data_IF_736645510183
#
_entry.id   IF_736645510183
#
_cell.length_a   1.000
_cell.length_b   1.000
_cell.length_c   1.000
_cell.angle_alpha   90.00
_cell.angle_beta   90.00
_cell.angle_gamma   90.00
#
_symmetry.space_group_name_H-M   'P 1'
#
loop_
_entity.id
_entity.type
_entity.pdbx_description
1 polymer ?
#
# COMPACT_ATOMS: atom_id res chain seq x y z
N UNK A 1 5.89 -2.66 -28.29
CA UNK A 1 6.12 -3.95 -29.18
C UNK A 1 4.63 -4.51 -28.76
N UNK A 2 3.59 -5.03 -29.52
CA UNK A 2 2.52 -5.93 -28.85
C UNK A 2 3.35 -7.24 -29.13
N UNK A 3 2.87 -7.97 -28.24
CA UNK A 3 3.02 -9.18 -27.96
C UNK A 3 1.95 -10.54 -28.25
N UNK A 4 0.95 -10.24 -27.54
CA UNK A 4 -0.40 -11.15 -27.72
C UNK A 4 -1.40 -9.83 -28.12
N UNK A 5 -1.87 -8.76 -27.38
CA UNK A 5 -3.22 -7.99 -27.78
C UNK A 5 -2.82 -6.77 -26.27
N UNK A 6 -2.52 -5.49 -27.17
CA UNK A 6 -2.39 -4.43 -26.21
C UNK A 6 -3.36 -4.78 -25.18
N UNK A 7 -4.42 -4.97 -24.47
CA UNK A 7 -5.31 -4.97 -23.22
C UNK A 7 -4.79 -6.03 -22.03
N UNK A 8 -4.36 -7.19 -22.63
CA UNK A 8 -3.55 -8.32 -22.09
C UNK A 8 -2.29 -8.01 -21.63
N UNK A 9 -1.46 -7.66 -22.73
CA UNK A 9 -0.02 -7.30 -22.42
C UNK A 9 0.28 -5.72 -21.16
N UNK A 10 -1.06 -5.15 -21.52
CA UNK A 10 -0.60 -4.11 -20.40
C UNK A 10 -1.24 -4.56 -19.27
N UNK A 11 -1.90 -5.71 -18.97
CA UNK A 11 -3.01 -6.26 -17.74
C UNK A 11 -1.14 -7.26 -17.06
N UNK A 12 -0.66 -7.77 -17.74
CA UNK A 12 0.26 -8.21 -17.64
C UNK A 12 1.46 -7.56 -16.92
N UNK A 13 1.84 -6.85 -17.73
CA UNK A 13 2.98 -5.83 -17.39
C UNK A 13 2.21 -5.26 -15.64
N UNK A 14 1.18 -4.72 -15.19
CA UNK A 14 0.09 -4.59 -14.83
C UNK A 14 0.34 -5.02 -13.36
N UNK A 15 0.37 -6.53 -13.77
CA UNK A 15 0.13 -7.76 -12.53
C UNK A 15 2.03 -7.94 -11.95
N UNK A 16 2.53 -7.89 -12.69
CA UNK A 16 3.82 -7.75 -12.60
C UNK A 16 4.53 -7.09 -11.61
N UNK A 17 4.18 -5.63 -11.93
CA UNK A 17 4.34 -4.51 -10.82
C UNK A 17 3.73 -4.23 -9.52
N UNK A 18 2.51 -4.98 -9.52
CA UNK A 18 1.65 -5.17 -8.24
C UNK A 18 2.53 -6.06 -7.94
N UNK A 19 3.09 -7.36 -7.83
CA UNK A 19 4.03 -8.50 -7.49
C UNK A 19 5.38 -7.75 -7.29
N UNK A 20 5.99 -6.68 -7.68
CA UNK A 20 7.11 -6.51 -8.12
C UNK A 20 7.10 -5.59 -6.21
N UNK A 21 5.66 -4.30 -6.85
CA UNK A 21 5.52 -3.52 -5.12
C UNK A 21 4.83 -3.99 -4.10
N UNK A 22 4.55 -5.57 -4.16
CA UNK A 22 4.24 -6.26 -3.21
C UNK A 22 5.53 -6.73 -2.45
N UNK A 23 6.61 -7.36 -3.06
CA UNK A 23 7.94 -7.86 -2.41
C UNK A 23 8.32 -6.44 -2.02
N UNK A 24 8.62 -5.45 -2.66
CA UNK A 24 9.27 -3.94 -2.05
C UNK A 24 8.49 -3.81 -0.60
N UNK A 25 7.14 -3.88 -0.52
CA UNK A 25 6.40 -3.79 0.60
C UNK A 25 6.48 -4.68 1.54
N UNK A 26 6.90 -5.82 1.24
CA UNK A 26 7.09 -7.00 2.53
C UNK A 26 8.90 -6.93 3.15
N UNK A 27 9.49 -6.16 2.14
CA UNK A 27 10.73 -6.08 2.61
C UNK A 27 11.12 -4.77 3.15
N UNK A 28 10.75 -3.79 2.83
CA UNK A 28 10.92 -2.33 3.42
C UNK A 28 9.63 -1.73 4.48
N UNK A 29 8.45 -2.59 4.67
CA UNK A 29 7.86 -2.11 5.57
C UNK A 29 7.38 -3.60 6.52
N UNK A 30 7.66 -3.62 8.03
CA UNK A 30 7.25 -4.40 8.85
C UNK A 30 5.72 -4.17 9.25
N UNK A 31 5.15 -5.11 8.75
CA UNK A 31 3.52 -5.16 8.83
C UNK A 31 2.78 -5.44 10.36
N UNK A 32 3.75 -6.22 10.61
CA UNK A 32 3.52 -6.47 12.08
C UNK A 32 4.26 -5.44 13.14
N UNK A 33 5.05 -4.34 12.91
CA UNK A 33 5.39 -3.54 13.72
C UNK A 33 4.48 -2.65 13.46
N UNK A 34 4.07 -2.94 12.19
CA UNK A 34 3.15 -1.06 11.75
C UNK A 34 1.96 -1.17 12.31
N UNK A 35 1.41 -2.57 12.85
CA UNK A 35 -0.13 -3.08 13.06
C UNK A 35 -0.12 -2.45 14.66
N UNK A 36 1.24 -2.85 15.27
CA UNK A 36 1.18 -2.09 16.61
C UNK A 36 1.96 -1.01 16.94
N UNK A 37 2.38 -0.45 16.11
CA UNK A 37 2.55 0.87 15.83
C UNK A 37 1.70 1.75 16.38
N UNK A 38 0.71 1.68 15.47
CA UNK A 38 -1.11 1.64 14.39
C UNK A 38 -1.61 1.85 16.14
N UNK A 39 -1.53 0.85 16.62
CA UNK A 39 -2.69 0.61 18.58
C UNK A 39 -1.94 1.58 19.47
N UNK A 40 -0.60 1.72 19.73
CA UNK A 40 0.49 2.36 20.39
C UNK A 40 -0.30 4.25 20.50
N UNK A 41 0.10 4.61 19.04
CA UNK A 41 -0.68 6.03 18.63
C UNK A 41 -1.96 6.16 18.92
N UNK A 42 -3.21 5.62 19.03
CA UNK A 42 -3.94 5.69 18.81
C UNK A 42 -4.48 5.85 20.79
N UNK A 43 -3.48 4.73 21.64
CA UNK A 43 -3.47 5.12 22.68
C UNK A 43 -2.67 5.86 23.22
N UNK A 44 -1.59 6.60 22.93
CA UNK A 44 -1.01 8.05 23.30
C UNK A 44 -1.86 9.07 22.84
N UNK A 45 -2.50 9.15 21.58
CA UNK A 45 -3.55 10.08 21.07
C UNK A 45 -4.52 10.48 22.27
N UNK A 46 -5.53 9.45 23.03
CA UNK A 46 -6.29 9.50 24.20
C UNK A 46 -6.03 9.92 25.17
N UNK A 47 -4.75 9.42 25.56
CA UNK A 47 -3.67 9.92 26.61
C UNK A 47 -3.35 11.27 26.97
N UNK A 48 -2.85 11.35 25.38
CA UNK A 48 -2.65 13.50 24.98
C UNK A 48 -3.68 14.13 25.28
N UNK A 49 -5.08 13.65 24.53
CA UNK A 49 -6.37 14.28 24.51
C UNK A 49 -6.91 14.71 25.91
N UNK A 50 -6.53 13.40 27.26
CA UNK A 50 -6.69 13.53 28.42
C UNK A 50 -5.83 14.41 28.80
N UNK A 51 -5.20 14.49 29.13
CA UNK A 51 -3.53 15.35 29.97
C UNK A 51 -3.96 16.57 29.23
N UNK A 52 -3.91 17.05 28.02
CA UNK A 52 -4.76 18.55 27.36
C UNK A 52 -5.79 19.04 28.08
N UNK A 53 -6.59 18.18 29.24
CA UNK A 53 -7.58 18.85 29.88
C UNK A 53 -7.36 19.02 30.98
N UNK A 54 -5.88 19.18 31.71
CA UNK A 54 -5.36 19.13 32.64
C UNK A 54 -4.09 20.17 32.97
N UNK A 55 -3.95 21.35 33.73
CA UNK A 55 -3.61 22.64 33.71
C UNK A 55 -2.03 22.45 34.50
N UNK A 56 -2.08 21.51 35.38
CA UNK A 56 -0.88 21.31 35.99
C UNK A 56 0.66 20.87 35.26
N UNK A 57 1.57 21.15 36.02
CA UNK A 57 3.31 21.17 35.48
C UNK A 57 3.68 19.62 35.52
N UNK A 58 2.58 18.87 35.95
CA UNK A 58 2.96 17.25 35.84
C UNK A 58 2.38 16.59 34.56
N UNK A 59 1.16 16.79 34.42
CA UNK A 59 0.86 16.99 32.84
C UNK A 59 1.45 17.78 31.87
N UNK A 60 1.83 18.43 31.71
CA UNK A 60 2.85 19.36 30.64
C UNK A 60 4.00 18.44 30.63
N UNK A 61 4.72 18.05 31.20
CA UNK A 61 6.46 17.43 31.38
C UNK A 61 5.79 15.84 30.62
N UNK A 62 4.30 15.08 31.53
CA UNK A 62 3.83 14.36 30.57
C UNK A 62 3.74 14.18 29.01
N UNK A 63 2.88 15.04 28.74
CA UNK A 63 2.32 15.27 27.68
C UNK A 63 3.49 15.52 26.33
N UNK A 64 4.58 16.49 27.49
CA UNK A 64 5.71 16.83 25.98
C UNK A 64 6.69 15.41 25.56
N UNK A 65 6.68 14.26 26.75
CA UNK A 65 7.01 12.80 26.64
C UNK A 65 6.69 12.52 25.96
N UNK A 66 4.65 12.52 25.76
CA UNK A 66 4.50 11.30 24.67
C UNK A 66 4.28 11.94 23.73
N UNK A 67 4.21 13.32 23.38
CA UNK A 67 4.49 13.89 22.12
C UNK A 67 5.68 13.43 21.69
N UNK A 68 6.85 13.56 21.98
CA UNK A 68 8.43 12.97 21.33
C UNK A 68 8.00 11.92 21.22
N UNK A 69 7.47 10.83 21.95
CA UNK A 69 7.25 9.27 21.68
C UNK A 69 6.20 8.84 20.55
N UNK A 70 5.18 10.04 20.29
CA UNK A 70 4.69 9.70 19.29
C UNK A 70 5.40 10.40 17.59
N UNK A 71 5.94 11.21 18.35
CA UNK A 71 7.06 12.19 16.63
C UNK A 71 8.05 10.64 16.64
N UNK A 72 8.68 9.91 17.12
CA UNK A 72 9.62 8.94 16.98
C UNK A 72 9.13 7.93 16.40
N UNK A 73 8.30 7.55 17.00
CA UNK A 73 7.08 6.20 16.15
C UNK A 73 6.41 6.57 15.04
N UNK A 74 6.22 7.73 14.61
CA UNK A 74 5.48 8.28 13.51
C UNK A 74 6.88 8.47 12.52
N UNK A 75 7.75 9.06 12.82
CA UNK A 75 9.01 9.00 12.26
C UNK A 75 9.83 7.59 11.50
N UNK A 76 9.67 6.69 12.26
CA UNK A 76 10.08 5.53 11.95
C UNK A 76 8.75 4.88 10.63
N UNK A 77 7.57 4.88 11.26
CA UNK A 77 6.96 4.48 9.99
C UNK A 77 7.13 5.48 8.78
N UNK A 78 7.08 6.87 9.13
CA UNK A 78 7.46 7.82 7.52
C UNK A 78 8.39 6.85 7.00
N UNK A 79 9.81 6.98 7.74
CA UNK A 79 11.00 6.08 7.19
C UNK A 79 10.86 5.26 6.43
N UNK A 80 9.41 4.11 6.61
CA UNK A 80 9.92 3.09 5.98
C UNK A 80 8.69 3.07 4.67
N UNK A 81 8.07 3.64 5.28
CA UNK A 81 6.77 4.12 3.76
C UNK A 81 8.16 5.13 2.80
N UNK A 82 8.65 6.19 2.94
CA UNK A 82 9.49 7.14 2.08
C UNK A 82 10.58 5.83 1.94
N UNK A 83 11.36 5.12 2.42
CA UNK A 83 12.07 4.14 1.56
C UNK A 83 10.99 3.06 0.77
N UNK A 84 10.24 2.93 1.02
CA UNK A 84 9.53 2.15 -0.15
C UNK A 84 8.85 2.94 -1.48
N UNK A 85 8.49 4.24 -1.14
CA UNK A 85 8.44 5.37 -2.10
C UNK A 85 9.58 5.24 -2.76
N UNK A 86 10.61 5.71 -2.69
CA UNK A 86 11.87 6.01 -3.38
C UNK A 86 12.50 4.53 -3.49
N UNK A 87 12.13 3.87 -3.64
CA UNK A 87 12.76 2.02 -4.69
C UNK A 87 11.62 1.45 -5.58
N UNK A 88 10.02 2.11 -4.93
CA UNK A 88 8.88 1.73 -5.78
C UNK A 88 8.57 2.74 -6.81
N UNK A 89 8.84 4.12 -6.66
CA UNK A 89 8.88 5.63 -7.57
C UNK A 89 9.71 5.03 -9.29
N UNK A 90 10.84 4.48 -8.98
CA UNK A 90 11.61 4.74 -10.35
C UNK A 90 11.05 3.19 -11.06
N UNK A 91 10.72 2.14 -10.74
CA UNK A 91 10.22 1.25 -10.86
C UNK A 91 8.96 1.23 -11.56
N UNK A 92 7.86 2.19 -11.10
CA UNK A 92 6.87 2.72 -12.02
C UNK A 92 6.74 3.92 -12.50
N UNK A 93 7.69 4.74 -12.40
CA UNK A 93 7.58 5.70 -13.65
C UNK A 93 8.70 5.08 -15.27
N UNK A 94 9.45 3.52 -14.87
CA UNK A 94 10.45 2.76 -15.97
C UNK A 94 9.01 2.58 -16.80
N UNK A 95 7.94 1.45 -15.94
CA UNK A 95 7.22 0.71 -16.11
C UNK A 95 6.04 1.58 -16.91
N UNK A 96 5.67 3.08 -16.85
CA UNK A 96 4.79 4.46 -17.41
C UNK A 96 5.78 4.53 -18.54
N UNK A 97 6.89 4.94 -18.22
CA UNK A 97 7.31 5.21 -19.80
C UNK A 97 7.61 3.94 -21.20
N UNK A 98 7.75 2.66 -20.34
CA UNK A 98 8.13 2.13 -21.34
C UNK A 98 6.07 1.54 -21.96
N UNK A 99 5.46 1.70 -21.05
CA UNK A 99 4.09 1.55 -21.65
C UNK A 99 3.70 2.53 -22.69
N UNK A 100 4.24 4.00 -22.09
CA UNK A 100 3.62 4.81 -22.83
C UNK A 100 4.27 4.48 -24.12
N UNK A 101 5.42 4.46 -24.67
CA UNK A 101 6.67 4.49 -25.63
C UNK A 101 5.42 3.10 -26.11
N UNK A 102 5.19 2.33 -25.98
CA UNK A 102 4.77 0.94 -26.79
C UNK A 102 3.06 0.87 -27.31
N UNK A 103 2.65 1.71 -26.39
CA UNK A 103 0.85 1.62 -26.52
C UNK A 103 0.56 2.96 -26.93
N UNK A 104 1.09 3.79 -27.13
CA UNK A 104 0.56 5.38 -27.23
C UNK A 104 -0.42 5.87 -28.36
N UNK A 105 -1.51 6.41 -28.14
CA UNK A 105 -2.52 6.31 -29.33
C UNK A 105 -3.39 5.30 -29.59
N UNK A 106 -3.37 4.17 -28.25
CA UNK A 106 -4.05 2.88 -28.33
C UNK A 106 -5.11 3.04 -27.00
N UNK A 107 -6.43 2.61 -27.84
CA UNK A 107 -8.11 3.04 -27.32
C UNK A 107 -8.75 1.94 -27.04
N UNK A 108 -8.52 1.09 -25.81
CA UNK A 108 -9.43 0.03 -25.26
C UNK A 108 -10.78 0.03 -25.19
N UNK A 109 -12.11 -0.66 -25.57
CA UNK A 109 -13.01 0.09 -25.33
C UNK A 109 -13.71 -1.02 -24.46
N UNK A 110 -14.44 -0.78 -23.42
CA UNK A 110 -14.43 -1.10 -22.12
C UNK A 110 -16.09 -2.11 -22.05
N UNK A 111 -16.61 -3.23 -21.64
CA UNK A 111 -17.48 -3.67 -21.48
C UNK A 111 -19.00 -3.03 -20.96
N UNK A 112 -18.44 -2.04 -20.07
CA UNK A 112 -19.46 -0.68 -19.36
C UNK A 112 -18.83 0.62 -19.58
N UNK A 113 -19.69 1.52 -19.38
CA UNK A 113 -19.31 2.98 -19.47
C UNK A 113 -18.64 3.10 -17.89
N UNK A 114 -17.48 3.99 -18.07
CA UNK A 114 -16.74 4.42 -16.32
C UNK A 114 -17.82 5.82 -16.68
N UNK A 115 -17.92 6.07 -15.51
CA UNK A 115 -18.53 7.55 -14.76
C UNK A 115 -17.31 8.64 -15.38
N UNK A 116 -17.45 9.54 -15.79
CA UNK A 116 -16.56 10.87 -16.30
C UNK A 116 -15.21 10.09 -17.63
N UNK A 117 -15.35 9.06 -18.01
CA UNK A 117 -14.30 8.49 -18.86
C UNK A 117 -15.16 7.76 -19.91
N UNK A 118 -16.54 7.46 -20.16
CA UNK A 118 -17.02 6.91 -21.19
C UNK A 118 -16.56 5.49 -21.64
N UNK A 119 -17.21 4.90 -22.68
CA UNK A 119 -17.09 3.05 -22.94
C UNK A 119 -15.70 3.22 -23.23
N UNK A 120 -15.09 4.07 -23.56
CA UNK A 120 -13.56 3.61 -24.01
C UNK A 120 -12.27 4.34 -23.11
N UNK A 121 -11.01 3.71 -22.66
CA UNK A 121 -10.06 4.23 -22.01
C UNK A 121 -8.90 3.94 -22.96
N UNK A 122 -8.19 4.97 -23.06
CA UNK A 122 -6.79 5.09 -23.18
C UNK A 122 -5.41 3.70 -22.30
N UNK A 123 -4.60 3.68 -23.18
CA UNK A 123 -3.83 2.49 -22.37
C UNK A 123 -3.45 3.72 -20.91
N UNK A 124 -3.45 4.08 -20.06
CA UNK A 124 -2.96 4.83 -19.18
C UNK A 124 -4.39 4.20 -18.23
N UNK A 125 -5.54 4.80 -18.91
CA UNK A 125 -6.48 4.23 -17.86
C UNK A 125 -7.14 2.61 -18.02
N UNK A 126 -6.73 2.19 -19.10
CA UNK A 126 -6.66 0.46 -18.44
C UNK A 126 -5.72 0.01 -17.91
N UNK A 127 -4.27 0.78 -17.77
CA UNK A 127 -2.95 0.43 -16.79
C UNK A 127 -3.92 0.38 -15.80
N UNK A 128 -3.95 1.75 -15.33
CA UNK A 128 -4.67 2.16 -13.68
C UNK A 128 -5.38 1.17 -13.39
N UNK A 129 -6.28 1.06 -14.22
CA UNK A 129 -7.52 -0.26 -14.03
C UNK A 129 -6.93 -1.57 -13.33
N UNK A 130 -6.35 -2.09 -14.28
CA UNK A 130 -5.70 -3.10 -14.42
C UNK A 130 -4.45 -3.12 -12.96
N UNK A 131 -3.99 -2.53 -12.75
CA UNK A 131 -3.15 -1.98 -11.60
C UNK A 131 -3.64 -2.15 -9.85
N UNK A 132 -5.13 -1.21 -9.90
CA UNK A 132 -6.18 -1.87 -9.01
C UNK A 132 -6.57 -3.19 -8.69
N UNK A 133 -6.98 -3.75 -10.14
CA UNK A 133 -7.61 -5.16 -9.67
C UNK A 133 -6.44 -5.84 -9.39
N UNK A 134 -5.29 -5.78 -9.94
CA UNK A 134 -3.94 -6.43 -9.41
C UNK A 134 -3.73 -6.28 -7.78
N UNK A 135 -3.75 -5.41 -7.61
CA UNK A 135 -3.46 -4.71 -6.18
C UNK A 135 -4.62 -5.57 -5.20
N UNK A 136 -5.82 -5.34 -5.27
CA UNK A 136 -7.23 -6.24 -5.08
C UNK A 136 -6.60 -7.68 -4.51
N UNK A 137 -6.41 -8.34 -5.67
CA UNK A 137 -6.19 -9.70 -5.79
C UNK A 137 -4.78 -10.08 -4.87
N UNK A 138 -3.76 -9.20 -4.91
CA UNK A 138 -2.51 -9.63 -4.25
C UNK A 138 -2.97 -9.69 -2.82
N UNK A 139 -3.72 -8.12 -2.63
CA UNK A 139 -4.14 -7.84 -1.01
C UNK A 139 -4.98 -8.86 -0.32
N UNK A 140 -5.78 -9.62 -1.13
CA UNK A 140 -6.94 -10.77 -1.05
C UNK A 140 -5.87 -12.20 -0.64
N UNK A 141 -5.10 -12.32 -2.04
CA UNK A 141 -4.32 -13.90 -1.50
C UNK A 141 -3.50 -13.27 -0.26
N UNK A 142 -2.79 -12.20 0.14
CA UNK A 142 -2.22 -12.60 1.51
C UNK A 142 -2.69 -11.95 2.45
N UNK A 143 -3.91 -11.90 2.44
CA UNK A 143 -4.37 -12.03 4.08
C UNK A 143 -4.97 -13.55 3.96
N UNK A 144 -5.41 -14.07 2.51
CA UNK A 144 -5.59 -15.89 2.87
C UNK A 144 -4.18 -16.52 3.41
N UNK A 145 -3.07 -16.20 2.85
CA UNK A 145 -1.96 -16.90 3.71
C UNK A 145 -1.75 -16.44 4.98
N UNK A 146 -2.11 -14.80 5.40
CA UNK A 146 -2.01 -14.73 7.18
C UNK A 146 -3.14 -15.90 7.89
N UNK A 147 -4.00 -16.03 7.63
CA UNK A 147 -5.28 -16.62 7.71
C UNK A 147 -4.99 -18.24 8.45
N UNK A 148 -4.77 -18.49 7.08
CA UNK A 148 -3.87 -20.09 6.80
C UNK A 148 -3.06 -20.39 7.93
N UNK A 149 -1.91 -19.55 7.79
CA UNK A 149 -0.59 -19.15 8.45
C UNK A 149 -0.94 -19.96 10.44
N UNK A 150 -2.01 -18.71 10.86
CA UNK A 150 -2.41 -18.73 12.19
C UNK A 150 -3.03 -19.95 12.48
N UNK A 151 -4.21 -20.57 11.71
CA UNK A 151 -5.00 -22.00 11.92
C UNK A 151 -3.56 -23.22 11.94
N UNK A 152 -2.81 -23.30 11.19
CA UNK A 152 -1.66 -23.93 11.06
C UNK A 152 -0.92 -23.95 12.45
N UNK A 153 -0.24 -23.13 13.06
CA UNK A 153 0.39 -22.59 14.38
C UNK A 153 -0.74 -23.08 15.66
N UNK A 154 -2.29 -22.83 15.27
CA UNK A 154 -3.13 -23.23 16.43
C UNK A 154 -3.58 -24.93 16.61
N UNK A 155 -2.95 -25.14 15.43
CA UNK A 155 -3.40 -26.47 15.34
C UNK A 155 -1.82 -27.80 15.95
N UNK A 156 -0.83 -26.83 15.24
CA UNK A 156 0.52 -27.17 16.08
C UNK A 156 0.46 -27.04 17.47
N UNK A 157 0.02 -26.33 18.50
CA UNK A 157 0.34 -26.02 19.56
C UNK A 157 -0.54 -27.05 20.46
N UNK A 158 -1.79 -27.75 19.74
CA UNK A 158 -2.70 -28.12 20.47
C UNK A 158 -3.00 -29.88 20.08
N UNK A 159 -1.25 -30.38 19.79
CA UNK A 159 -1.28 -31.63 19.59
C UNK A 159 0.08 -31.49 20.04
#
# INVERSE_FOLDING_TARGET
>A
MIFINAPIDIAIIAFLIAIISQVMRMKFINQKKMKNDQKSLKEKNKRMNELMKNTDEKSKKELEELQKEYLDITKEMMQGNMRYMLFSFPVFIIALYFIKEWYNGIIIPLPFELPFFGPDVGWLGWYILMALISSLVVSGVMKLIEIVNTKKEEKKVNM
#
